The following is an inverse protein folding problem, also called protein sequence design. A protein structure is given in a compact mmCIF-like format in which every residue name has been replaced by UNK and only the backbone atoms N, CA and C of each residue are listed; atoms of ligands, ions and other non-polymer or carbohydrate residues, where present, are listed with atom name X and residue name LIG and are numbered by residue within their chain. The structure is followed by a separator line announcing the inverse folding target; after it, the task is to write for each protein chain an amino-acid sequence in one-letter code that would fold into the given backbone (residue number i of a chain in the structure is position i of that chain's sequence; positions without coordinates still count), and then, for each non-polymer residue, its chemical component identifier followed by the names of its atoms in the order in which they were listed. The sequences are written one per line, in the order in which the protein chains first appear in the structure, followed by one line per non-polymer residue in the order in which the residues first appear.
data_IF_409558289340
#
_entry.id   IF_409558289340
#
_cell.length_a   1.000
_cell.length_b   1.000
_cell.length_c   1.000
_cell.angle_alpha   90.00
_cell.angle_beta   90.00
_cell.angle_gamma   90.00
#
_symmetry.space_group_name_H-M   'P 1'
#
loop_
_entity.id
_entity.type
_entity.pdbx_description
1 polymer ?
2 non-polymer ?
3 non-polymer ?
4 non-polymer ?
5 water ?
#
# COMPACT_ATOMS: atom_id res chain seq x y z
N UNK A 25 -17.19 14.89 -17.77
CA UNK A 25 -16.84 14.29 -16.51
C UNK A 25 -16.04 13.01 -16.72
N UNK A 26 -14.98 12.84 -15.94
CA UNK A 26 -14.29 11.56 -15.89
C UNK A 26 -14.00 11.28 -14.41
N UNK A 27 -14.06 10.01 -14.00
CA UNK A 27 -14.05 9.73 -12.55
C UNK A 27 -12.72 9.94 -11.90
N UNK A 28 -11.61 9.74 -12.60
CA UNK A 28 -10.28 9.79 -12.01
C UNK A 28 -9.39 10.82 -12.71
N UNK A 29 -8.37 11.31 -12.03
CA UNK A 29 -7.38 12.16 -12.70
C UNK A 29 -6.60 11.35 -13.73
N UNK A 30 -5.95 12.07 -14.64
CA UNK A 30 -5.20 11.43 -15.71
C UNK A 30 -4.10 10.54 -15.15
N UNK A 31 -3.94 9.37 -15.76
CA UNK A 31 -2.96 8.35 -15.40
C UNK A 31 -3.31 7.62 -14.12
N UNK A 32 -4.51 7.83 -13.57
CA UNK A 32 -4.99 7.12 -12.39
C UNK A 32 -5.91 5.98 -12.80
N UNK A 33 -5.79 4.85 -12.10
CA UNK A 33 -6.53 3.64 -12.45
C UNK A 33 -7.80 3.54 -11.60
N UNK A 34 -8.93 3.40 -12.27
CA UNK A 34 -10.23 3.32 -11.62
C UNK A 34 -10.53 1.87 -11.22
N UNK A 35 -10.99 1.67 -9.99
CA UNK A 35 -11.38 0.34 -9.53
C UNK A 35 -12.41 0.48 -8.43
N UNK A 36 -13.62 -0.01 -8.71
CA UNK A 36 -14.69 -0.12 -7.71
C UNK A 36 -14.90 1.18 -6.96
N UNK A 37 -15.03 2.27 -7.70
CA UNK A 37 -15.36 3.55 -7.13
C UNK A 37 -14.20 4.35 -6.57
N UNK A 38 -12.97 3.89 -6.77
CA UNK A 38 -11.79 4.59 -6.30
C UNK A 38 -10.79 4.74 -7.42
N UNK A 39 -9.79 5.60 -7.20
CA UNK A 39 -8.75 5.89 -8.17
C UNK A 39 -7.40 5.53 -7.57
N UNK A 40 -6.58 4.83 -8.36
CA UNK A 40 -5.29 4.34 -7.88
C UNK A 40 -4.17 4.85 -8.79
N UNK A 41 -3.05 5.19 -8.16
CA UNK A 41 -1.87 5.67 -8.87
C UNK A 41 -0.68 4.89 -8.37
N UNK A 42 0.08 4.28 -9.28
CA UNK A 42 1.37 3.68 -8.96
C UNK A 42 2.46 4.62 -9.42
N UNK A 43 3.43 4.87 -8.55
CA UNK A 43 4.49 5.82 -8.86
C UNK A 43 5.49 5.21 -9.84
N UNK A 44 6.14 6.08 -10.60
CA UNK A 44 7.29 5.70 -11.42
C UNK A 44 8.57 6.28 -10.85
N UNK A 45 8.63 6.43 -9.53
CA UNK A 45 9.83 6.81 -8.80
C UNK A 45 9.75 6.13 -7.44
N UNK A 46 10.83 6.25 -6.67
CA UNK A 46 10.95 5.57 -5.39
C UNK A 46 11.22 6.55 -4.25
N UNK A 47 10.58 6.29 -3.12
CA UNK A 47 10.75 7.07 -1.91
C UNK A 47 10.66 6.14 -0.71
N UNK A 48 11.08 6.63 0.46
CA UNK A 48 10.84 5.88 1.67
C UNK A 48 9.37 6.05 2.09
N UNK A 49 8.95 5.20 3.04
CA UNK A 49 7.54 5.12 3.40
C UNK A 49 7.00 6.46 3.91
N UNK A 50 7.77 7.15 4.75
CA UNK A 50 7.26 8.42 5.27
C UNK A 50 7.15 9.48 4.17
N UNK A 51 8.07 9.49 3.22
CA UNK A 51 7.94 10.38 2.08
C UNK A 51 6.86 9.92 1.11
N UNK A 52 6.54 8.62 1.10
CA UNK A 52 5.46 8.13 0.25
C UNK A 52 4.11 8.59 0.78
N UNK A 53 3.95 8.63 2.10
CA UNK A 53 2.74 9.19 2.69
C UNK A 53 2.57 10.63 2.25
N UNK A 54 3.64 11.42 2.33
CA UNK A 54 3.58 12.82 1.96
C UNK A 54 3.27 12.97 0.48
N UNK A 55 3.90 12.15 -0.36
CA UNK A 55 3.63 12.20 -1.81
C UNK A 55 2.14 12.07 -2.10
N UNK A 56 1.46 11.16 -1.40
CA UNK A 56 0.04 10.95 -1.65
C UNK A 56 -0.78 12.13 -1.15
N UNK A 57 -0.49 12.60 0.06
CA UNK A 57 -1.23 13.74 0.61
C UNK A 57 -1.16 14.94 -0.31
N UNK A 58 -0.03 15.14 -0.99
CA UNK A 58 0.14 16.29 -1.86
C UNK A 58 -0.76 16.26 -3.08
N UNK A 59 -1.36 15.11 -3.41
CA UNK A 59 -2.28 15.01 -4.52
C UNK A 59 -3.67 14.63 -3.99
N UNK A 60 -3.95 15.03 -2.75
CA UNK A 60 -5.23 14.75 -2.13
C UNK A 60 -5.58 13.27 -2.13
N UNK A 61 -4.64 12.44 -1.67
CA UNK A 61 -4.83 11.00 -1.65
C UNK A 61 -4.17 10.44 -0.39
N UNK A 62 -4.22 9.11 -0.26
CA UNK A 62 -3.67 8.42 0.90
C UNK A 62 -2.90 7.20 0.44
N UNK A 63 -1.70 7.02 1.01
CA UNK A 63 -0.96 5.78 0.81
C UNK A 63 -1.91 4.60 1.02
N UNK A 64 -1.98 3.71 0.03
CA UNK A 64 -3.16 2.87 -0.16
C UNK A 64 -3.48 2.09 1.11
N UNK A 65 -4.72 2.24 1.56
CA UNK A 65 -5.30 1.45 2.65
C UNK A 65 -6.30 0.49 2.05
N UNK A 66 -6.13 -0.80 2.32
CA UNK A 66 -6.92 -1.85 1.68
C UNK A 66 -8.10 -2.20 2.57
N UNK A 67 -9.29 -2.23 1.97
CA UNK A 67 -10.52 -2.47 2.70
C UNK A 67 -11.20 -3.79 2.34
N UNK A 68 -10.77 -4.47 1.28
CA UNK A 68 -11.46 -5.68 0.85
C UNK A 68 -10.48 -6.65 0.21
N UNK A 69 -10.89 -7.92 0.15
CA UNK A 69 -10.07 -8.94 -0.50
C UNK A 69 -9.96 -8.70 -2.00
N UNK A 70 -11.07 -8.30 -2.64
CA UNK A 70 -11.02 -7.97 -4.06
C UNK A 70 -9.97 -6.88 -4.31
N UNK A 71 -9.98 -5.82 -3.51
CA UNK A 71 -9.01 -4.74 -3.67
C UNK A 71 -7.59 -5.26 -3.49
N UNK A 72 -7.37 -6.14 -2.52
CA UNK A 72 -6.04 -6.71 -2.31
C UNK A 72 -5.57 -7.44 -3.56
N UNK A 73 -6.37 -8.37 -4.07
CA UNK A 73 -5.98 -9.11 -5.27
C UNK A 73 -5.72 -8.16 -6.43
N UNK A 74 -6.54 -7.10 -6.54
CA UNK A 74 -6.35 -6.11 -7.60
C UNK A 74 -4.96 -5.47 -7.50
N UNK A 75 -4.56 -5.06 -6.29
CA UNK A 75 -3.30 -4.36 -6.13
C UNK A 75 -2.10 -5.30 -6.26
N UNK A 76 -2.19 -6.50 -5.66
CA UNK A 76 -1.08 -7.43 -5.71
C UNK A 76 -0.79 -7.85 -7.15
N UNK A 77 -1.83 -8.00 -7.96
CA UNK A 77 -1.64 -8.42 -9.35
C UNK A 77 -0.80 -7.41 -10.11
N UNK A 78 -1.11 -6.11 -9.96
CA UNK A 78 -0.30 -5.09 -10.61
C UNK A 78 1.12 -5.07 -10.07
N UNK A 79 1.28 -5.29 -8.76
CA UNK A 79 2.61 -5.32 -8.17
C UNK A 79 3.40 -6.51 -8.68
N UNK A 80 2.75 -7.66 -8.84
CA UNK A 80 3.44 -8.84 -9.35
C UNK A 80 3.81 -8.66 -10.81
N UNK A 81 2.86 -8.22 -11.64
CA UNK A 81 3.13 -8.05 -13.07
C UNK A 81 4.25 -7.04 -13.30
N UNK A 82 4.17 -5.88 -12.63
CA UNK A 82 5.19 -4.87 -12.80
C UNK A 82 6.52 -5.26 -12.17
N UNK A 83 6.51 -6.25 -11.28
CA UNK A 83 7.72 -6.67 -10.56
C UNK A 83 8.37 -5.49 -9.86
N UNK A 84 7.56 -4.77 -9.08
CA UNK A 84 8.01 -3.61 -8.33
C UNK A 84 7.67 -3.81 -6.85
N UNK A 85 8.67 -3.69 -5.98
CA UNK A 85 8.43 -3.68 -4.55
C UNK A 85 7.80 -2.35 -4.18
N UNK A 86 6.60 -2.39 -3.60
CA UNK A 86 5.74 -1.22 -3.52
C UNK A 86 5.20 -1.03 -2.12
N UNK A 87 5.31 0.18 -1.60
CA UNK A 87 4.82 0.50 -0.26
C UNK A 87 3.29 0.50 -0.23
N UNK A 88 2.75 0.10 0.92
CA UNK A 88 1.34 0.28 1.23
C UNK A 88 1.25 1.01 2.57
N UNK A 89 0.07 1.54 2.86
CA UNK A 89 -0.12 2.36 4.04
C UNK A 89 -0.37 1.58 5.31
N UNK A 90 0.58 0.72 5.68
CA UNK A 90 0.44 -0.15 6.85
C UNK A 90 1.78 -0.24 7.57
N UNK A 91 1.73 -0.19 8.90
CA UNK A 91 2.95 -0.25 9.69
C UNK A 91 2.65 -0.80 11.08
N UNK A 92 3.70 -1.29 11.73
CA UNK A 92 3.66 -1.61 13.15
C UNK A 92 4.62 -0.69 13.93
N UNK A 93 4.72 0.57 13.49
CA UNK A 93 5.65 1.52 14.11
C UNK A 93 5.25 1.84 15.55
N UNK A 94 3.97 2.04 15.81
CA UNK A 94 3.55 2.41 17.17
C UNK A 94 3.74 1.26 18.15
N UNK A 95 3.39 0.04 17.75
CA UNK A 95 3.59 -1.12 18.61
C UNK A 95 4.07 -2.28 17.74
N UNK A 96 5.29 -2.74 17.98
CA UNK A 96 5.88 -3.83 17.20
C UNK A 96 4.97 -5.05 17.22
N UNK A 97 4.60 -5.51 16.02
CA UNK A 97 3.79 -6.70 15.89
C UNK A 97 2.31 -6.47 15.77
N UNK A 98 1.84 -5.24 16.02
CA UNK A 98 0.44 -4.88 15.84
C UNK A 98 0.38 -3.91 14.66
N UNK A 99 -0.09 -4.40 13.51
CA UNK A 99 -0.10 -3.62 12.29
C UNK A 99 -1.34 -2.76 12.19
N UNK A 100 -1.14 -1.52 11.75
CA UNK A 100 -2.17 -0.50 11.72
C UNK A 100 -2.12 0.24 10.39
N UNK A 101 -3.29 0.51 9.82
CA UNK A 101 -3.36 1.28 8.59
C UNK A 101 -3.19 2.77 8.90
N UNK A 102 -2.75 3.52 7.88
CA UNK A 102 -2.44 4.93 8.09
C UNK A 102 -3.70 5.73 8.41
N UNK A 103 -4.88 5.23 8.06
CA UNK A 103 -6.12 5.89 8.46
C UNK A 103 -6.54 5.51 9.87
N UNK A 104 -5.72 4.74 10.59
CA UNK A 104 -6.00 4.38 11.96
C UNK A 104 -6.64 3.01 12.14
N UNK A 105 -7.27 2.48 11.10
CA UNK A 105 -7.96 1.20 11.23
C UNK A 105 -6.96 0.07 11.44
N UNK A 106 -7.33 -0.95 12.22
CA UNK A 106 -6.40 -2.05 12.47
C UNK A 106 -6.44 -3.10 11.35
N UNK A 107 -5.33 -3.80 11.20
CA UNK A 107 -5.26 -4.94 10.30
C UNK A 107 -6.12 -6.06 10.85
N UNK A 108 -7.07 -6.52 10.05
CA UNK A 108 -8.03 -7.51 10.51
C UNK A 108 -7.47 -8.92 10.38
N UNK A 109 -8.02 -9.87 11.15
CA UNK A 109 -7.51 -11.26 11.08
C UNK A 109 -7.68 -11.88 9.71
N UNK A 110 -8.62 -11.40 8.90
CA UNK A 110 -8.86 -11.93 7.57
C UNK A 110 -7.86 -11.44 6.54
N UNK A 111 -6.85 -10.67 6.95
CA UNK A 111 -5.80 -10.22 6.06
C UNK A 111 -4.45 -10.88 6.32
N UNK A 112 -4.32 -11.62 7.44
CA UNK A 112 -3.05 -12.25 7.77
C UNK A 112 -2.58 -13.20 6.67
N UNK A 113 -3.51 -13.74 5.88
CA UNK A 113 -3.14 -14.70 4.84
C UNK A 113 -2.23 -14.10 3.79
N UNK A 114 -2.22 -12.79 3.60
CA UNK A 114 -1.50 -12.18 2.48
C UNK A 114 -0.02 -11.98 2.76
N UNK A 115 0.43 -12.16 3.99
CA UNK A 115 1.86 -12.13 4.28
C UNK A 115 2.57 -13.25 3.52
N UNK A 116 3.77 -12.97 3.03
CA UNK A 116 4.56 -14.00 2.40
C UNK A 116 5.03 -15.02 3.44
N UNK A 117 5.40 -16.20 2.95
CA UNK A 117 5.88 -17.26 3.82
C UNK A 117 7.04 -16.74 4.67
N UNK A 118 6.96 -16.99 5.97
CA UNK A 118 7.98 -16.54 6.91
C UNK A 118 7.88 -15.10 7.32
N UNK A 119 6.87 -14.37 6.87
CA UNK A 119 6.68 -12.96 7.16
C UNK A 119 5.48 -12.75 8.10
N UNK A 120 5.44 -11.64 8.85
CA UNK A 120 6.47 -10.61 9.02
C UNK A 120 7.55 -11.03 10.00
N UNK A 121 8.81 -10.86 9.63
CA UNK A 121 9.92 -11.36 10.44
C UNK A 121 10.74 -10.27 11.11
N UNK A 122 10.50 -9.00 10.79
CA UNK A 122 11.15 -7.87 11.45
C UNK A 122 12.68 -8.01 11.51
N UNK A 123 13.29 -8.63 10.49
CA UNK A 123 14.74 -8.80 10.52
C UNK A 123 15.41 -7.45 10.33
N UNK A 124 16.30 -7.10 11.24
CA UNK A 124 16.93 -5.79 11.18
C UNK A 124 15.96 -4.65 11.33
N UNK A 125 14.93 -4.83 12.17
CA UNK A 125 13.89 -3.84 12.44
C UNK A 125 13.20 -3.33 11.18
N UNK A 126 12.17 -4.06 10.74
CA UNK A 126 11.37 -3.73 9.56
C UNK A 126 9.96 -3.40 10.02
N UNK A 127 9.53 -2.14 9.87
CA UNK A 127 8.28 -1.69 10.43
C UNK A 127 7.23 -1.27 9.40
N UNK A 128 7.51 -1.37 8.11
CA UNK A 128 6.61 -0.87 7.08
C UNK A 128 6.31 -1.99 6.07
N UNK A 129 5.07 -2.05 5.61
CA UNK A 129 4.62 -3.16 4.76
C UNK A 129 4.68 -2.79 3.28
N UNK A 130 5.00 -3.79 2.45
CA UNK A 130 5.16 -3.60 1.03
C UNK A 130 4.51 -4.76 0.27
N UNK A 131 4.15 -4.50 -0.98
CA UNK A 131 3.82 -5.57 -1.92
C UNK A 131 5.13 -6.20 -2.41
N UNK A 132 5.26 -7.51 -2.24
CA UNK A 132 6.49 -8.21 -2.61
C UNK A 132 6.11 -9.54 -3.25
N UNK A 133 6.20 -9.60 -4.57
CA UNK A 133 5.86 -10.82 -5.29
C UNK A 133 4.38 -11.13 -5.26
N UNK A 134 4.02 -12.20 -4.58
CA UNK A 134 2.63 -12.63 -4.50
C UNK A 134 1.95 -12.27 -3.19
N UNK A 135 2.65 -11.60 -2.29
CA UNK A 135 2.08 -11.24 -1.00
C UNK A 135 2.76 -10.04 -0.40
N UNK A 136 2.69 -9.96 0.94
CA UNK A 136 3.20 -8.81 1.67
C UNK A 136 4.52 -9.17 2.37
N UNK A 137 5.35 -8.14 2.56
CA UNK A 137 6.58 -8.25 3.32
C UNK A 137 6.76 -7.00 4.18
N UNK A 138 7.29 -7.18 5.38
CA UNK A 138 7.73 -6.06 6.20
C UNK A 138 9.18 -5.74 5.85
N UNK A 139 9.47 -4.48 5.59
CA UNK A 139 10.80 -4.05 5.18
C UNK A 139 11.15 -2.77 5.92
N UNK A 140 12.42 -2.36 5.81
CA UNK A 140 12.89 -1.19 6.52
C UNK A 140 12.22 0.06 5.97
N UNK A 141 11.71 0.89 6.88
CA UNK A 141 10.94 2.07 6.52
C UNK A 141 11.76 3.12 5.78
N UNK A 142 13.09 3.09 5.92
CA UNK A 142 13.96 4.08 5.28
C UNK A 142 14.32 3.73 3.85
N UNK A 143 13.97 2.53 3.37
CA UNK A 143 14.32 2.12 2.02
C UNK A 143 13.40 2.78 1.01
N UNK A 144 13.97 3.14 -0.15
CA UNK A 144 13.19 3.74 -1.22
C UNK A 144 12.51 2.66 -2.05
N UNK A 145 11.19 2.77 -2.17
CA UNK A 145 10.41 1.85 -2.98
C UNK A 145 9.35 2.64 -3.75
N UNK A 146 8.73 1.99 -4.72
CA UNK A 146 7.55 2.55 -5.36
C UNK A 146 6.41 2.57 -4.34
N UNK A 147 5.35 3.30 -4.68
CA UNK A 147 4.20 3.40 -3.79
C UNK A 147 2.93 3.54 -4.62
N UNK A 148 1.79 3.36 -3.95
CA UNK A 148 0.48 3.49 -4.58
C UNK A 148 -0.38 4.40 -3.72
N UNK A 149 -0.96 5.43 -4.34
CA UNK A 149 -1.91 6.30 -3.68
C UNK A 149 -3.34 5.92 -4.05
N UNK A 150 -4.27 6.25 -3.18
CA UNK A 150 -5.69 5.93 -3.36
C UNK A 150 -6.53 7.14 -2.99
N UNK A 151 -7.52 7.45 -3.84
CA UNK A 151 -8.52 8.44 -3.52
C UNK A 151 -9.81 8.06 -4.24
N UNK A 152 -10.93 8.57 -3.73
CA UNK A 152 -12.22 8.20 -4.29
C UNK A 152 -12.43 8.89 -5.64
N UNK A 153 -13.29 8.28 -6.44
CA UNK A 153 -13.57 8.76 -7.79
C UNK A 153 -14.70 9.78 -7.76
N UNK A 154 -14.68 10.68 -8.75
CA UNK A 154 -15.78 11.60 -8.94
C UNK A 154 -16.97 10.88 -9.57
N UNK A 155 -18.16 11.43 -9.37
CA UNK A 155 -19.39 10.82 -9.84
C UNK A 155 -19.78 11.44 -11.19
N UNK A 156 -19.90 10.59 -12.20
CA UNK A 156 -20.28 11.05 -13.54
C UNK A 156 -21.63 10.46 -13.95
X LIG B 1 8.29 -4.48 12.87
X LIG C 1 10.43 -9.12 6.19
X LIG D 1 9.77 -2.01 15.51
X LIG E 1 13.85 -8.67 2.75
X LIG E 1 14.01 -10.92 1.97
X LIG E 1 13.64 -10.23 -0.17
X LIG E 1 13.22 -11.45 3.17
X LIG E 1 15.25 -11.74 4.67
X LIG E 1 15.62 -12.76 5.51
X LIG E 1 16.84 -12.91 6.33
X LIG E 1 14.08 -12.14 4.14
X LIG E 1 14.72 -7.44 2.89
X LIG E 1 15.69 -7.63 3.90
X LIG E 1 19.14 -12.40 6.78
X LIG E 1 17.98 -12.18 6.05
X LIG E 1 12.36 -10.36 3.82
X LIG E 1 13.17 -9.09 4.06
X LIG E 1 16.91 -13.83 7.37
X LIG E 1 19.11 -13.35 7.79
X LIG E 1 18.02 -14.06 8.10
X LIG E 1 14.66 -13.72 5.46
X LIG E 1 13.72 -13.35 4.63
X LIG E 1 14.70 -9.73 2.30
X LIG E 1 13.06 -10.66 0.98
X LIG E 1 11.86 -10.85 5.06
X LIG E 1 12.31 -8.06 4.51
X LIG E 1 13.08 -8.43 2.01
X LIG E 1 14.80 -11.58 1.67
X LIG E 1 13.22 -10.90 -0.93
X LIG E 1 14.71 -10.36 0.02
X LIG E 1 13.31 -9.20 -0.25
X LIG E 1 12.57 -12.21 2.77
X LIG E 1 15.76 -10.81 4.45
X LIG E 1 14.10 -6.58 3.12
X LIG E 1 15.21 -7.23 1.93
X LIG E 1 16.56 -7.71 3.42
X LIG E 1 20.05 -11.83 6.57
X LIG E 1 17.98 -11.44 5.26
X LIG E 1 11.53 -10.13 3.15
X LIG E 1 13.93 -9.26 4.81
X LIG E 1 16.05 -14.44 7.66
X LIG E 1 19.98 -13.57 8.40
X LIG E 1 12.11 -10.20 5.76
X LIG E 1 12.88 -7.30 4.79
X LIG F 1 6.05 9.94 -10.19
X LIG F 1 6.34 8.95 -9.47
X LIG F 1 6.29 11.11 -9.78
X LIG F 1 5.54 9.76 -11.34
#
# INVERSE_FOLDING_TARGET
MGSSHHHHHHSSGLVPRGSHMERLCHPCPWEWTFFQGNCYFMSNSQRNWHDSITACKEVGAQLVVIKSAEEQNFLQLQSSRSNRFTWMGLSDLNQEGTWQWVDGSPLLPSFKQYWNRGEPNNVGEEDCAEFSGNGWNDDKCNLAKFWICKKSAASCSRDEEQFLSPAPATPNPPPA
CA CA
CA CA
CA CA
UH8 C1 C2 C3 C4 C5 C6 C7 N C O C10 C11 C12 C13 C8 C9 N1 N2 N3 O1 O2 O3 O4 H H1 H9 H8 H10 H2 H11 H6 H7 H5 H14 H15 H3 H4 H12 H13 H16 H17
NO3 N O1 O2 O3
#
